data_IF_001251691154
#
_entry.id   IF_001251691154
#
_cell.length_a   1.000
_cell.length_b   1.000
_cell.length_c   1.000
_cell.angle_alpha   90.00
_cell.angle_beta   90.00
_cell.angle_gamma   90.00
#
_symmetry.space_group_name_H-M   'P 1'
#
loop_
_entity.id
_entity.type
_entity.pdbx_description
1 polymer ?
#
# COMPACT_ATOMS: atom_id res chain seq x y z
N UNK A 1 10.96 -41.22 -3.41
CA UNK A 1 9.46 -40.90 -3.77
C UNK A 1 9.65 -40.56 -5.60
N UNK A 2 8.06 -40.43 -5.83
CA UNK A 2 8.18 -40.78 -7.28
C UNK A 2 8.35 -39.13 -8.05
N UNK A 3 8.41 -39.34 -9.11
CA UNK A 3 8.37 -38.04 -10.01
C UNK A 3 6.93 -37.41 -9.62
N UNK A 4 5.89 -37.76 -9.57
CA UNK A 4 4.83 -37.47 -9.58
C UNK A 4 4.57 -36.90 -8.04
N UNK A 5 5.15 -37.72 -7.20
CA UNK A 5 4.84 -36.84 -5.53
C UNK A 5 5.71 -35.74 -5.66
N UNK A 6 7.08 -35.81 -6.10
CA UNK A 6 7.71 -34.59 -6.64
C UNK A 6 7.14 -33.26 -6.65
N UNK A 7 6.40 -33.11 -7.35
CA UNK A 7 5.09 -32.40 -8.68
C UNK A 7 4.57 -32.31 -7.64
N UNK A 8 3.44 -32.87 -7.01
CA UNK A 8 2.66 -32.97 -6.14
C UNK A 8 2.96 -31.75 -4.53
N UNK A 9 4.27 -32.34 -4.23
CA UNK A 9 5.02 -31.16 -3.19
C UNK A 9 4.95 -30.18 -3.73
N UNK A 10 5.37 -29.97 -4.71
CA UNK A 10 5.74 -28.41 -5.95
C UNK A 10 4.40 -27.55 -5.26
N UNK A 11 3.10 -28.50 -6.44
CA UNK A 11 1.85 -27.75 -6.27
C UNK A 11 1.84 -27.44 -5.25
N UNK A 12 1.58 -28.33 -4.00
CA UNK A 12 1.25 -27.97 -2.88
C UNK A 12 1.53 -26.12 -2.59
N UNK A 13 3.40 -26.55 -2.01
CA UNK A 13 4.19 -25.34 -1.74
C UNK A 13 3.65 -24.39 -2.65
N UNK A 14 3.70 -24.24 -3.78
CA UNK A 14 2.88 -22.77 -4.57
C UNK A 14 1.65 -22.62 -4.54
N UNK A 15 0.80 -23.20 -3.74
CA UNK A 15 -0.65 -23.00 -2.91
C UNK A 15 -0.58 -22.16 -1.82
N UNK A 16 0.50 -22.88 -1.27
CA UNK A 16 1.16 -22.19 0.07
C UNK A 16 1.26 -21.24 0.23
N UNK A 17 2.24 -20.74 -0.64
CA UNK A 17 2.85 -19.54 -1.13
C UNK A 17 1.87 -18.07 -2.11
N UNK A 18 0.83 -19.07 -2.55
CA UNK A 18 -0.27 -17.82 -3.37
C UNK A 18 -1.19 -17.61 -1.82
N UNK A 19 -1.35 -18.56 -0.89
CA UNK A 19 -1.93 -18.27 0.35
C UNK A 19 -1.54 -17.09 0.97
N UNK A 20 -0.11 -17.06 1.76
CA UNK A 20 0.67 -16.19 1.85
C UNK A 20 1.06 -14.38 1.38
N UNK A 21 0.65 -14.86 -0.07
CA UNK A 21 0.33 -13.69 -0.83
C UNK A 21 -0.93 -12.83 -0.52
N UNK A 22 -2.02 -13.51 -0.54
CA UNK A 22 -3.27 -12.67 -0.19
C UNK A 22 -3.58 -12.15 1.12
N UNK A 23 -2.57 -13.44 2.48
CA UNK A 23 -2.83 -12.47 3.25
C UNK A 23 -1.88 -11.17 3.86
N UNK A 24 -0.90 -11.47 2.49
CA UNK A 24 0.01 -10.14 2.59
C UNK A 24 -0.72 -8.90 1.88
N UNK A 25 -1.77 -9.39 1.10
CA UNK A 25 -2.40 -8.19 0.36
C UNK A 25 -3.95 -7.20 1.37
N UNK A 26 -4.24 -8.33 1.79
CA UNK A 26 -5.49 -8.13 3.12
C UNK A 26 -4.92 -7.11 4.20
N UNK A 27 -3.79 -7.45 4.63
CA UNK A 27 -2.45 -6.67 5.73
C UNK A 27 -2.47 -5.53 4.84
N UNK A 28 -2.24 -5.32 3.68
CA UNK A 28 -1.34 -3.53 3.02
C UNK A 28 -2.75 -3.07 2.10
N UNK A 29 -3.94 -3.86 2.16
CA UNK A 29 -5.23 -3.23 1.85
C UNK A 29 -5.63 -2.57 3.54
N UNK A 30 -5.75 -3.26 4.31
CA UNK A 30 -6.06 -2.37 5.62
C UNK A 30 -5.26 -1.16 6.31
N UNK A 31 -3.88 -1.24 5.99
CA UNK A 31 -3.44 -0.19 6.41
C UNK A 31 -3.05 1.12 5.26
N UNK A 32 -3.32 1.03 4.37
CA UNK A 32 -3.82 1.84 2.80
C UNK A 32 -5.33 2.55 3.67
N UNK A 33 -6.25 1.77 3.94
CA UNK A 33 -7.63 2.31 4.31
C UNK A 33 -7.06 3.31 6.06
N UNK A 34 -6.75 2.43 6.69
CA UNK A 34 -6.26 2.94 8.26
C UNK A 34 -5.52 4.68 7.89
N UNK A 35 -4.53 4.65 6.77
CA UNK A 35 -3.62 5.74 6.25
C UNK A 35 -4.44 6.94 5.57
N UNK A 36 -5.10 6.35 5.18
CA UNK A 36 -5.99 7.32 3.77
C UNK A 36 -6.76 7.79 4.84
N UNK A 37 -8.10 7.32 5.40
CA UNK A 37 -8.80 8.00 6.14
C UNK A 37 -8.03 8.98 7.13
N UNK A 38 -7.33 9.06 8.16
CA UNK A 38 -6.12 9.67 8.60
C UNK A 38 -5.36 10.97 7.82
N UNK A 39 -5.11 10.49 6.45
CA UNK A 39 -4.71 11.88 5.82
C UNK A 39 -5.70 12.74 5.60
N UNK A 40 -7.03 11.98 4.91
CA UNK A 40 -8.20 13.12 5.16
C UNK A 40 -8.41 13.56 5.96
N UNK A 41 -8.42 13.40 6.98
CA UNK A 41 -8.87 14.12 8.13
C UNK A 41 -8.09 14.95 8.76
N UNK A 42 -6.59 14.80 9.27
CA UNK A 42 -5.69 16.05 9.01
C UNK A 42 -5.98 17.26 7.77
N UNK A 43 -6.07 16.67 6.68
CA UNK A 43 -6.28 17.43 5.06
C UNK A 43 -7.08 18.65 5.66
N UNK A 44 -8.59 17.94 6.15
CA UNK A 44 -10.03 18.60 6.04
C UNK A 44 -9.84 19.23 7.46
N UNK A 45 -9.46 18.64 8.66
CA UNK A 45 -9.81 19.44 9.81
C UNK A 45 -9.09 19.98 10.65
N UNK A 46 -7.44 19.73 9.65
CA UNK A 46 -6.73 20.76 10.40
C UNK A 46 -5.27 21.51 9.12
N UNK A 47 -5.09 20.89 8.17
CA UNK A 47 -4.64 21.53 7.40
C UNK A 47 -5.15 22.88 6.66
N UNK A 48 -6.43 22.52 5.81
CA UNK A 48 -7.36 23.70 4.88
C UNK A 48 -7.60 24.64 6.18
N UNK A 49 -8.36 24.44 6.72
CA UNK A 49 -8.64 25.62 7.58
C UNK A 49 -7.22 26.30 8.35
N UNK A 50 -6.29 25.96 8.60
CA UNK A 50 -5.01 26.47 9.11
C UNK A 50 -4.35 27.44 8.10
N UNK A 51 -4.70 27.16 6.57
CA UNK A 51 -4.31 27.37 5.82
C UNK A 51 -5.25 28.90 5.04
N UNK A 52 -6.68 28.34 5.37
CA UNK A 52 -7.52 29.22 5.24
C UNK A 52 -7.99 30.95 6.17
N UNK A 53 -7.41 30.54 7.03
CA UNK A 53 -7.35 31.78 8.15
C UNK A 53 -6.84 32.63 8.01
N UNK A 54 -6.84 34.29 8.41
CA UNK A 54 -6.50 35.51 8.57
C UNK A 54 -6.33 36.31 9.59
N UNK A 55 -5.11 36.72 9.83
CA UNK A 55 -4.59 36.82 11.59
C UNK A 55 -4.37 38.23 11.45
N UNK A 56 -4.35 38.57 10.16
CA UNK A 56 -4.44 40.51 9.94
C UNK A 56 -5.28 41.23 11.02
N UNK A 57 -4.93 41.99 12.04
CA UNK A 57 -5.94 42.86 12.90
C UNK A 57 -5.20 44.18 13.09
N UNK A 58 -5.47 45.51 13.42
CA UNK A 58 -4.71 46.60 13.05
C UNK A 58 -4.23 47.11 14.68
N UNK A 59 -3.21 47.13 14.90
CA UNK A 59 -2.39 47.56 15.81
C UNK A 59 -0.92 47.37 15.88
N UNK A 60 -0.39 48.39 16.55
CA UNK A 60 1.30 48.51 16.34
C UNK A 60 1.78 47.37 17.34
N UNK A 61 1.36 47.27 18.87
CA UNK A 61 2.07 46.38 19.72
C UNK A 61 0.96 45.14 19.17
N UNK A 62 0.05 45.11 18.77
CA UNK A 62 -0.23 43.54 17.92
C UNK A 62 0.54 43.21 16.88
N UNK A 63 1.21 44.02 15.84
CA UNK A 63 1.63 43.60 14.51
C UNK A 63 3.07 42.50 14.49
N UNK A 64 3.69 42.58 16.15
CA UNK A 64 4.90 41.67 16.50
C UNK A 64 4.24 40.51 16.94
N UNK A 65 3.29 40.43 17.15
CA UNK A 65 2.61 38.86 18.01
C UNK A 65 1.66 38.46 16.69
N UNK A 66 1.55 39.19 16.00
CA UNK A 66 0.80 39.28 14.60
C UNK A 66 1.74 38.20 13.78
N UNK A 67 3.21 39.21 13.69
CA UNK A 67 4.24 38.73 12.70
C UNK A 67 4.85 37.11 13.17
N UNK A 68 4.64 36.92 14.71
CA UNK A 68 5.29 35.55 14.87
C UNK A 68 4.53 35.05 14.96
N UNK A 69 2.77 35.10 15.57
CA UNK A 69 2.06 34.02 15.22
C UNK A 69 1.67 33.62 13.94
N UNK A 70 1.94 34.43 12.82
CA UNK A 70 1.78 33.85 11.18
C UNK A 70 2.83 33.28 10.86
N UNK A 71 4.32 33.15 11.39
CA UNK A 71 5.20 32.52 10.56
C UNK A 71 5.37 31.46 11.53
N UNK A 72 4.73 31.49 12.69
CA UNK A 72 4.39 29.70 13.46
C UNK A 72 3.57 28.81 12.76
N UNK A 73 2.25 29.64 12.43
CA UNK A 73 1.04 29.32 11.42
C UNK A 73 1.86 28.73 9.93
N UNK A 74 2.28 29.59 9.18
CA UNK A 74 3.49 29.24 8.03
C UNK A 74 4.04 28.11 8.23
N UNK A 75 5.01 27.86 9.12
CA UNK A 75 5.99 26.45 9.51
C UNK A 75 4.90 25.49 9.86
N UNK A 76 3.50 25.46 10.57
CA UNK A 76 3.04 24.45 10.95
C UNK A 76 2.19 23.92 9.67
N UNK A 77 1.79 25.26 8.87
CA UNK A 77 1.17 24.49 7.12
C UNK A 77 2.00 23.66 6.73
N UNK A 78 3.08 24.26 6.46
CA UNK A 78 4.56 24.06 5.42
C UNK A 78 5.35 22.52 6.05
N UNK A 79 5.27 21.89 7.23
CA UNK A 79 5.04 20.96 7.78
C UNK A 79 3.85 19.90 7.81
N UNK A 80 3.11 20.23 7.87
CA UNK A 80 1.79 19.50 7.90
C UNK A 80 1.53 19.03 6.41
N UNK A 81 1.99 20.29 4.86
CA UNK A 81 2.13 20.05 4.14
C UNK A 81 3.21 18.80 3.61
N UNK A 82 4.10 18.59 3.89
CA UNK A 82 5.08 17.76 3.76
C UNK A 82 4.84 16.41 4.01
N UNK A 83 4.35 16.27 5.25
CA UNK A 83 4.05 15.24 5.84
C UNK A 83 2.81 14.45 5.25
N UNK A 84 1.75 15.49 4.80
CA UNK A 84 0.42 14.96 3.53
C UNK A 84 1.34 14.77 2.26
N UNK A 85 2.10 15.05 1.53
CA UNK A 85 2.86 14.66 0.20
C UNK A 85 3.50 13.44 1.14
N UNK A 86 4.56 13.24 1.67
CA UNK A 86 4.99 12.10 2.52
C UNK A 86 4.08 10.58 2.14
N UNK A 87 3.04 11.22 2.96
CA UNK A 87 2.03 10.11 3.05
C UNK A 87 1.04 10.23 1.73
N UNK A 88 0.78 10.49 0.84
CA UNK A 88 0.68 10.85 -0.62
C UNK A 88 1.41 9.38 -0.97
N UNK A 89 2.64 9.63 -0.96
CA UNK A 89 3.64 9.06 -1.62
C UNK A 89 3.94 7.46 -0.96
N UNK A 90 3.45 7.44 0.34
CA UNK A 90 3.42 6.32 0.56
C UNK A 90 2.09 5.20 0.26
N UNK A 91 1.00 5.78 0.42
CA UNK A 91 -0.13 5.34 -0.23
C UNK A 91 -0.12 4.86 -1.51
N UNK A 92 0.70 5.44 -2.38
CA UNK A 92 0.88 5.21 -3.95
C UNK A 92 1.95 3.72 -3.81
N UNK A 93 3.12 3.91 -3.00
CA UNK A 93 3.95 2.70 -3.01
C UNK A 93 3.18 1.68 -2.34
N UNK A 94 2.21 1.38 -1.28
CA UNK A 94 1.42 0.27 -0.73
C UNK A 94 0.63 -0.10 -2.25
N UNK A 95 -0.02 0.94 -3.14
CA UNK A 95 -0.92 0.14 -4.23
C UNK A 95 0.28 -0.52 -4.99
N UNK A 96 1.71 0.25 -5.24
CA UNK A 96 2.51 -0.74 -6.25
C UNK A 96 2.56 -1.82 -5.74
N UNK A 97 2.95 -1.98 -4.35
CA UNK A 97 3.49 -3.20 -3.94
C UNK A 97 2.20 -4.29 -3.62
N UNK A 98 0.96 -3.94 -3.47
CA UNK A 98 -0.08 -5.03 -3.95
C UNK A 98 -0.23 -5.18 -5.00
N UNK A 99 0.18 -4.92 -6.39
CA UNK A 99 -0.33 -4.63 -7.69
C UNK A 99 1.42 -5.42 -7.99
N UNK A 100 2.34 -5.75 -7.33
CA UNK A 100 3.67 -6.39 -7.87
C UNK A 100 3.14 -7.81 -6.66
N UNK A 101 2.44 -7.68 -5.86
CA UNK A 101 2.28 -9.28 -5.01
C UNK A 101 1.33 -9.88 -6.59
N UNK A 102 0.18 -9.22 -6.65
CA UNK A 102 -0.42 -10.10 -7.97
C UNK A 102 0.14 -10.43 -8.97
N UNK A 103 1.30 -10.15 -9.49
CA UNK A 103 1.53 -10.66 -10.73
C UNK A 103 2.37 -11.88 -10.00
N UNK A 104 2.73 -12.02 -8.86
CA UNK A 104 3.65 -13.44 -8.40
C UNK A 104 3.07 -14.24 -8.27
N UNK A 105 1.68 -13.82 -7.26
CA UNK A 105 0.20 -14.53 -7.74
C UNK A 105 0.12 -15.27 -8.73
N UNK A 106 0.22 -14.79 -9.64
CA UNK A 106 0.09 -15.07 -11.59
C UNK A 106 0.93 -15.97 -11.89
N UNK A 107 2.13 -15.72 -11.61
CA UNK A 107 3.19 -16.49 -11.91
C UNK A 107 3.25 -17.99 -11.07
N UNK A 108 3.06 -17.98 -9.92
CA UNK A 108 2.48 -19.09 -9.28
C UNK A 108 1.66 -20.01 -9.90
N UNK A 109 0.59 -19.33 -10.21
CA UNK A 109 -0.86 -20.27 -10.91
C UNK A 109 -0.29 -20.46 -11.99
N UNK A 110 0.16 -20.14 -12.62
CA UNK A 110 0.22 -20.59 -14.09
C UNK A 110 1.53 -21.32 -13.90
N UNK A 111 2.48 -21.23 -13.22
CA UNK A 111 3.39 -23.03 -12.73
C UNK A 111 3.15 -23.89 -12.10
N UNK A 112 2.05 -23.57 -11.59
CA UNK A 112 0.74 -24.97 -10.92
C UNK A 112 0.24 -25.47 -12.14
N UNK A 113 -0.25 -24.62 -13.00
CA UNK A 113 -1.09 -25.54 -14.29
C UNK A 113 -0.29 -25.66 -15.06
N UNK A 114 1.02 -25.36 -15.59
CA UNK A 114 2.05 -26.36 -15.99
C UNK A 114 2.87 -27.61 -15.52
N UNK A 115 2.73 -27.67 -13.79
CA UNK A 115 3.03 -28.60 -13.40
C UNK A 115 1.87 -30.38 -13.25
N UNK A 116 0.57 -29.49 -13.36
CA UNK A 116 -0.04 -30.38 -13.28
C UNK A 116 -0.73 -31.07 -15.08
N UNK A 117 -0.07 -30.12 -16.05
CA UNK A 117 -0.39 -30.56 -17.09
C UNK A 117 1.23 -31.20 -17.61
N UNK A 118 1.96 -31.55 -16.98
CA UNK A 118 3.70 -32.28 -16.63
C UNK A 118 2.56 -33.82 -16.12
N UNK A 119 1.85 -33.61 -14.76
CA UNK A 119 1.97 -34.81 -14.32
C UNK A 119 0.78 -35.07 -15.17
N UNK A 120 -0.10 -34.80 -15.61
CA UNK A 120 -1.23 -35.63 -16.55
C UNK A 120 -0.46 -36.50 -17.44
N UNK A 121 0.26 -35.22 -17.96
CA UNK A 121 0.94 -35.98 -19.11
C UNK A 121 1.27 -37.79 -18.63
N UNK A 122 2.21 -37.40 -17.09
CA UNK A 122 3.01 -38.58 -16.75
C UNK A 122 1.76 -39.96 -16.52
N UNK A 123 0.74 -39.31 -16.33
CA UNK A 123 -0.24 -40.42 -15.79
C UNK A 123 -0.79 -41.09 -16.90
N UNK A 124 -0.87 -40.20 -18.19
CA UNK A 124 -1.64 -40.98 -19.46
C UNK A 124 -0.78 -42.26 -19.74
N UNK A 125 -1.07 -42.97 -20.24
CA UNK A 125 -0.55 -44.52 -20.43
C UNK A 125 0.14 -43.97 -21.92
N UNK A 126 1.28 -44.57 -22.07
CA UNK A 126 1.99 -44.84 -23.39
C UNK A 126 1.22 -45.53 -24.08
N UNK A 127 -0.03 -45.21 -24.78
CA UNK A 127 -0.19 -45.90 -26.00
C UNK A 127 0.82 -46.07 -26.95
N UNK A 128 1.62 -46.91 -27.05
CA UNK A 128 2.46 -47.58 -27.90
C UNK A 128 3.26 -48.32 -27.75
#
# INVERSE_FOLDING_TARGET
MSTIDEINEKIRHLKEKIKEYWDKISELEEAYDYISERKTGIENDYYYPANSFDMTWSGEWQGKCESDADKLRAEMIHQAGVGLSDTAKLLEDILAAIENIKELIKECEAKIESLRAERDAMMSPQEG
#
